data_IF_087769702751
#
_entry.id   IF_087769702751
#
_cell.length_a   1.000
_cell.length_b   1.000
_cell.length_c   1.000
_cell.angle_alpha   90.00
_cell.angle_beta   90.00
_cell.angle_gamma   90.00
#
_symmetry.space_group_name_H-M   'P 1'
#
loop_
_entity.id
_entity.type
_entity.pdbx_description
1 polymer ?
#
# COMPACT_ATOMS: atom_id res chain seq x y z
N UNK A 1 -5.25 -7.15 -11.80
CA UNK A 1 -3.88 -7.57 -12.46
C UNK A 1 -3.75 -8.49 -11.48
N UNK A 2 -3.41 -9.91 -12.21
CA UNK A 2 -3.52 -10.85 -11.37
C UNK A 2 -2.18 -11.73 -10.47
N UNK A 3 -1.64 -11.39 -9.48
CA UNK A 3 -0.78 -11.74 -8.87
C UNK A 3 0.58 -11.10 -8.12
N UNK A 4 -0.15 -9.37 -8.07
CA UNK A 4 0.67 -8.41 -6.98
C UNK A 4 -0.01 -8.58 -5.70
N UNK A 5 0.48 -8.78 -4.62
CA UNK A 5 -0.20 -8.89 -3.35
C UNK A 5 0.67 -7.28 -3.14
N UNK A 6 0.37 -5.95 -3.23
CA UNK A 6 0.63 -4.90 -2.59
C UNK A 6 0.66 -4.65 -1.25
N UNK A 7 2.31 -4.58 -0.90
CA UNK A 7 2.48 -4.41 0.51
C UNK A 7 2.41 -3.12 0.95
N UNK A 8 1.43 -2.51 1.84
CA UNK A 8 1.28 -1.28 2.24
C UNK A 8 2.12 -0.74 3.26
N UNK A 9 3.33 -0.17 2.89
CA UNK A 9 4.39 0.20 4.24
C UNK A 9 4.17 1.65 4.74
N UNK A 10 3.46 2.02 5.69
CA UNK A 10 3.55 3.87 6.31
C UNK A 10 2.68 3.47 6.74
N UNK A 11 3.42 4.24 8.25
CA UNK A 11 3.78 5.24 8.58
C UNK A 11 5.33 4.77 10.48
N UNK A 12 5.84 5.25 10.56
CA UNK A 12 6.54 5.35 11.94
C UNK A 12 6.93 6.75 12.77
N UNK A 13 6.63 6.66 14.27
CA UNK A 13 7.04 8.09 14.71
C UNK A 13 8.46 7.10 15.72
N UNK A 14 9.30 8.27 15.77
CA UNK A 14 11.02 8.11 16.56
C UNK A 14 11.85 7.02 16.52
N UNK A 15 12.61 7.12 15.41
CA UNK A 15 13.90 6.96 15.30
C UNK A 15 13.71 6.70 13.50
N UNK A 16 13.82 7.80 12.57
CA UNK A 16 14.76 7.55 11.29
C UNK A 16 14.83 6.20 10.18
N UNK A 17 13.36 6.06 9.45
CA UNK A 17 14.02 7.09 8.02
C UNK A 17 12.78 7.87 7.69
N UNK A 18 12.99 8.82 6.50
CA UNK A 18 12.42 9.89 6.55
C UNK A 18 10.91 10.07 6.19
N UNK A 19 9.90 10.53 6.98
CA UNK A 19 8.79 11.68 6.49
C UNK A 19 7.59 10.55 6.22
N UNK A 20 6.66 10.09 7.42
CA UNK A 20 5.35 9.79 6.99
C UNK A 20 4.58 10.26 7.94
N UNK A 21 3.95 10.94 8.06
CA UNK A 21 2.52 11.29 9.03
C UNK A 21 1.47 11.03 8.56
N UNK A 22 0.13 10.45 9.14
CA UNK A 22 -1.26 10.16 8.84
C UNK A 22 -1.97 10.83 9.82
N UNK A 23 -2.43 12.47 9.15
CA UNK A 23 -3.27 12.92 9.94
C UNK A 23 -4.98 11.95 10.43
N UNK A 24 -5.10 12.31 11.44
CA UNK A 24 -6.12 12.22 11.87
C UNK A 24 -7.56 12.19 10.65
N UNK A 25 -8.42 11.03 10.62
CA UNK A 25 -9.15 11.14 9.77
C UNK A 25 -9.21 10.68 8.64
N UNK A 26 -8.05 9.29 8.41
CA UNK A 26 -7.72 8.90 7.20
C UNK A 26 -8.16 7.31 7.19
N UNK A 27 -8.74 7.43 6.17
CA UNK A 27 -9.88 5.48 6.10
C UNK A 27 -8.98 5.11 5.21
N UNK A 28 -9.19 3.42 5.45
CA UNK A 28 -8.98 2.80 4.18
C UNK A 28 -9.92 1.51 4.20
N UNK A 29 -10.32 1.28 2.82
CA UNK A 29 -11.64 0.32 3.24
C UNK A 29 -10.82 -0.46 1.70
N UNK A 30 -10.89 -2.02 2.31
CA UNK A 30 -10.75 -3.11 1.39
C UNK A 30 -11.69 -4.36 1.23
N UNK A 31 -11.95 -4.70 0.44
CA UNK A 31 -13.04 -5.53 -0.08
C UNK A 31 -14.70 -5.24 0.90
N UNK A 32 -14.96 -4.13 1.16
CA UNK A 32 -16.26 -3.71 2.24
C UNK A 32 -15.27 -3.42 3.63
N UNK A 33 -14.27 -4.26 4.24
CA UNK A 33 -13.99 -4.10 5.65
C UNK A 33 -13.07 -2.97 5.66
N UNK A 34 -13.07 -2.21 6.70
CA UNK A 34 -12.45 -1.24 7.22
C UNK A 34 -10.91 -1.41 7.27
N UNK A 35 -9.88 -1.03 7.30
CA UNK A 35 -8.75 -1.07 7.74
C UNK A 35 -7.96 0.28 8.85
N UNK A 36 -7.58 -0.46 9.76
CA UNK A 36 -7.05 1.13 10.66
C UNK A 36 -5.66 0.51 10.19
N UNK A 37 -4.95 1.72 10.62
CA UNK A 37 -3.63 2.36 10.57
C UNK A 37 -3.49 2.58 12.35
N UNK A 38 -2.10 1.80 12.39
CA UNK A 38 -1.72 1.74 13.25
C UNK A 38 0.02 2.37 13.22
N UNK A 39 0.38 3.23 14.33
CA UNK A 39 1.84 3.79 13.68
C UNK A 39 2.62 2.41 14.41
N UNK A 40 4.20 2.42 13.33
CA UNK A 40 5.19 1.75 13.12
C UNK A 40 4.77 0.15 13.14
N UNK A 41 3.15 0.14 12.42
CA UNK A 41 2.60 -1.23 11.81
C UNK A 41 2.61 -0.88 10.38
N UNK A 42 3.15 -2.07 9.84
CA UNK A 42 2.61 -2.25 8.34
C UNK A 42 1.21 -2.85 7.85
N UNK A 43 0.56 -2.12 6.70
CA UNK A 43 -0.77 -2.71 6.81
C UNK A 43 -0.65 -3.95 5.29
N UNK A 44 -0.56 -5.12 5.53
CA UNK A 44 -0.34 -5.64 3.73
C UNK A 44 -2.42 -5.79 4.08
N UNK A 45 -2.25 -5.69 2.26
CA UNK A 45 -3.80 -5.97 1.72
C UNK A 45 -3.91 -6.74 0.56
N UNK A 46 -4.44 -6.65 0.01
CA UNK A 46 -4.32 -7.73 -1.45
C UNK A 46 -5.29 -6.24 -2.54
N UNK A 47 -4.46 -5.32 -3.09
CA UNK A 47 -5.10 -4.37 -4.00
C UNK A 47 -6.23 -5.06 -5.23
N UNK A 48 -6.44 -5.90 -5.59
CA UNK A 48 -7.49 -6.62 -6.07
C UNK A 48 -8.46 -6.40 -6.22
N UNK A 49 -8.68 -6.44 -4.55
CA UNK A 49 -9.99 -6.17 -4.17
C UNK A 49 -10.35 -4.93 -4.59
N UNK A 50 -11.97 -4.44 -4.46
CA UNK A 50 -11.97 -3.05 -4.29
C UNK A 50 -11.16 -2.39 -3.10
N UNK A 51 -11.00 -1.09 -3.52
CA UNK A 51 -10.61 -0.75 -1.95
C UNK A 51 -10.89 0.74 -2.16
N UNK A 52 -11.06 1.64 -1.26
CA UNK A 52 -10.95 2.80 -1.45
C UNK A 52 -10.60 3.71 0.22
N UNK A 53 -9.44 5.10 -0.08
CA UNK A 53 -9.11 5.58 0.47
C UNK A 53 -9.61 7.12 0.97
N UNK A 54 -9.32 6.92 1.92
CA UNK A 54 -10.55 8.75 1.87
C UNK A 54 -9.15 9.64 2.99
N UNK A 55 -9.20 10.81 3.03
CA UNK A 55 -8.77 11.77 3.59
C UNK A 55 -9.87 12.59 4.31
N UNK A 56 -10.65 13.26 5.80
CA UNK A 56 -11.37 13.33 5.88
C UNK A 56 -10.98 14.32 6.71
N UNK A 57 -9.72 14.50 7.13
CA UNK A 57 -8.69 15.78 7.54
C UNK A 57 -9.18 17.35 6.91
N UNK A 58 -9.17 18.15 7.74
CA UNK A 58 -9.06 19.71 7.14
C UNK A 58 -8.22 20.23 6.40
N UNK A 59 -7.88 20.81 5.56
CA UNK A 59 -6.47 21.49 5.09
C UNK A 59 -5.37 22.02 6.14
N UNK A 60 -5.77 22.29 7.29
CA UNK A 60 -4.71 22.32 8.37
C UNK A 60 -3.69 21.15 8.88
N UNK A 61 -4.34 20.09 8.58
CA UNK A 61 -3.97 18.24 9.06
C UNK A 61 -2.94 18.06 8.23
N UNK A 62 -2.67 18.81 7.00
CA UNK A 62 -1.54 18.43 6.08
C UNK A 62 -1.79 17.17 5.17
N UNK A 63 -0.65 16.87 4.23
CA UNK A 63 -0.99 15.98 3.09
C UNK A 63 -0.73 14.62 4.23
N UNK A 64 -1.30 13.54 4.10
CA UNK A 64 -1.18 12.30 3.78
C UNK A 64 -0.01 11.45 2.60
N UNK A 65 0.82 11.06 3.04
CA UNK A 65 1.83 11.25 2.18
C UNK A 65 1.81 9.29 2.22
N UNK A 66 2.06 7.91 1.53
CA UNK A 66 1.80 6.72 1.80
C UNK A 66 3.22 5.46 0.79
N UNK A 67 3.18 4.73 1.17
CA UNK A 67 4.50 3.79 0.79
C UNK A 67 4.16 2.56 0.72
N UNK A 68 4.20 2.19 -0.97
CA UNK A 68 3.83 1.20 -1.51
C UNK A 68 5.08 0.52 -1.99
N UNK A 69 4.73 -0.44 -1.54
CA UNK A 69 5.73 -1.59 -1.56
C UNK A 69 4.94 -2.69 -2.77
N UNK A 70 5.15 -3.24 -4.52
CA UNK A 70 4.93 -4.31 -4.43
C UNK A 70 5.21 -5.43 -4.65
N UNK A 71 4.50 -6.56 -4.04
CA UNK A 71 5.15 -7.98 -3.63
C UNK A 71 4.48 -8.74 -4.41
N UNK A 72 5.56 -9.85 -4.99
CA UNK A 72 4.78 -10.99 -5.49
C UNK A 72 3.42 -11.84 -4.50
N UNK A 73 2.06 -12.26 -5.10
CA UNK A 73 1.54 -13.22 -4.16
C UNK A 73 2.37 -14.47 -4.38
N UNK A 74 2.24 -15.28 -2.68
CA UNK A 74 2.93 -15.60 -2.88
C UNK A 74 2.76 -17.20 -3.60
N UNK A 75 1.94 -17.54 -4.14
CA UNK A 75 1.84 -18.56 -4.96
C UNK A 75 2.08 -18.29 -6.23
N UNK A 76 2.63 -17.03 -6.77
CA UNK A 76 3.16 -16.59 -8.14
C UNK A 76 4.68 -17.72 -8.18
N UNK A 77 4.92 -18.47 -8.80
CA UNK A 77 6.29 -19.20 -9.10
C UNK A 77 6.88 -18.43 -9.52
N UNK A 78 8.50 -18.67 -9.76
CA UNK A 78 9.56 -18.27 -10.66
C UNK A 78 9.52 -18.10 -11.80
N UNK A 79 8.95 -19.03 -12.77
CA UNK A 79 8.70 -19.04 -14.07
C UNK A 79 8.10 -18.08 -14.33
N UNK A 80 6.50 -17.62 -13.46
CA UNK A 80 5.66 -16.81 -13.65
C UNK A 80 6.19 -15.60 -13.90
N UNK A 81 6.38 -14.92 -12.79
CA UNK A 81 7.84 -13.99 -12.10
C UNK A 81 8.05 -13.62 -14.15
N UNK A 82 9.12 -14.29 -13.99
CA UNK A 82 9.94 -14.06 -15.66
C UNK A 82 9.28 -13.78 -16.51
N UNK A 83 8.15 -14.57 -16.77
CA UNK A 83 7.18 -14.34 -17.69
C UNK A 83 6.61 -12.80 -17.66
N UNK A 84 5.72 -12.28 -16.59
CA UNK A 84 5.28 -11.47 -16.25
C UNK A 84 6.54 -10.10 -16.44
N UNK A 85 7.52 -10.28 -15.81
CA UNK A 85 8.65 -9.18 -16.58
C UNK A 85 9.04 -8.64 -17.41
N UNK A 86 8.83 -10.31 -18.23
CA UNK A 86 9.41 -9.63 -20.02
C UNK A 86 7.85 -9.25 -20.78
N UNK A 87 6.63 -9.50 -20.30
CA UNK A 87 5.39 -8.93 -20.74
C UNK A 87 5.17 -7.58 -20.21
N UNK A 88 5.72 -6.96 -19.35
CA UNK A 88 5.42 -5.86 -18.30
C UNK A 88 6.33 -5.52 -18.52
N UNK A 89 7.56 -5.19 -18.82
CA UNK A 89 8.84 -4.70 -19.07
C UNK A 89 8.94 -3.06 -19.15
N UNK A 90 8.91 -2.20 -18.27
CA UNK A 90 8.85 -0.67 -18.86
C UNK A 90 10.50 -0.42 -19.53
N UNK A 91 9.41 0.29 -20.86
CA UNK A 91 10.25 0.60 -22.12
C UNK A 91 10.11 0.08 -23.36
N UNK A 92 9.38 -1.03 -23.75
CA UNK A 92 9.28 -1.90 -25.36
C UNK A 92 8.34 -0.49 -26.10
#
# INVERSE_FOLDING_TARGET
>A
MPGATRLHTRCLPSSRPPGLKTPSGCELVVGGEPQCWAEGRCLLFDDSFLHTALHGGSAEDGPRVVFMVDLWHPNVAAAERQALDFIFAPGR
#
